data_IF_642678945802
#
_entry.id   IF_642678945802
#
_cell.length_a   1.000
_cell.length_b   1.000
_cell.length_c   1.000
_cell.angle_alpha   90.00
_cell.angle_beta   90.00
_cell.angle_gamma   90.00
#
_symmetry.space_group_name_H-M   'P 1'
#
loop_
_entity.id
_entity.type
_entity.pdbx_description
1 polymer ?
#
# COMPACT_ATOMS: atom_id res chain seq x y z
N UNK A 1 -9.52 -14.73 20.98
CA UNK A 1 -8.21 -15.21 20.79
C UNK A 1 -8.32 -15.85 19.23
N UNK A 2 -7.24 -15.23 18.35
CA UNK A 2 -7.22 -14.03 18.45
C UNK A 2 -7.71 -13.96 16.65
N UNK A 3 -8.42 -12.32 16.78
CA UNK A 3 -8.25 -12.00 15.52
C UNK A 3 -7.41 -11.76 14.26
N UNK A 4 -7.41 -12.59 13.55
CA UNK A 4 -6.45 -12.42 11.85
C UNK A 4 -7.38 -10.40 11.50
N UNK A 5 -5.64 -10.10 11.63
CA UNK A 5 -5.50 -8.50 11.36
C UNK A 5 -5.19 -8.84 9.62
N UNK A 6 -5.98 -9.53 8.30
CA UNK A 6 -6.00 -9.87 7.16
C UNK A 6 -5.61 -8.70 6.52
N UNK A 7 -4.23 -8.46 5.92
CA UNK A 7 -3.46 -7.54 5.42
C UNK A 7 -4.68 -7.03 4.61
N UNK A 8 -4.92 -5.21 4.90
CA UNK A 8 -5.86 -4.27 4.06
C UNK A 8 -5.65 -3.62 2.68
N UNK A 9 -4.25 -4.04 2.88
CA UNK A 9 -3.43 -3.36 1.41
C UNK A 9 -3.80 -4.15 -0.27
N UNK A 10 -4.92 -5.44 0.36
CA UNK A 10 -4.92 -6.73 -0.41
C UNK A 10 -6.13 -6.68 -1.82
N UNK A 11 -6.93 -5.14 -1.69
CA UNK A 11 -8.06 -5.45 -2.23
C UNK A 11 -8.00 -3.79 -3.13
N UNK A 12 -7.22 -3.42 -3.61
CA UNK A 12 -7.19 -2.74 -4.69
C UNK A 12 -7.25 -3.21 -6.13
N UNK A 13 -8.03 -4.24 -6.72
CA UNK A 13 -8.11 -4.16 -8.39
C UNK A 13 -9.22 -3.52 -8.98
N UNK A 14 -9.06 -2.82 -9.75
CA UNK A 14 -10.14 -2.22 -11.21
C UNK A 14 -11.13 -2.86 -11.58
N UNK A 15 -11.85 -4.09 -11.04
CA UNK A 15 -12.97 -4.22 -11.93
C UNK A 15 -14.24 -4.34 -11.18
N UNK A 16 -14.40 -4.50 -10.00
CA UNK A 16 -15.51 -4.14 -9.40
C UNK A 16 -16.45 -3.20 -8.67
N UNK A 17 -15.99 -1.66 -9.02
CA UNK A 17 -16.67 -0.47 -8.76
C UNK A 17 -17.89 -0.06 -9.55
N UNK A 18 -17.79 -0.99 -10.41
CA UNK A 18 -18.13 -0.06 -11.91
C UNK A 18 -20.11 -1.34 -12.37
N UNK A 19 -19.80 -1.87 -11.09
CA UNK A 19 -21.74 -2.34 -10.96
C UNK A 19 -22.14 -2.88 -9.18
N UNK A 20 -22.01 -1.43 -8.20
CA UNK A 20 -22.99 -1.13 -7.22
C UNK A 20 -23.08 0.00 -7.03
N UNK A 21 -24.76 0.14 -7.18
CA UNK A 21 -25.74 2.02 -7.16
C UNK A 21 -24.64 2.51 -7.59
N UNK A 22 -25.24 4.00 -8.22
CA UNK A 22 -25.70 4.78 -8.18
C UNK A 22 -25.79 5.72 -6.77
N UNK A 23 -25.11 5.64 -6.05
CA UNK A 23 -25.07 6.69 -4.76
C UNK A 23 -24.89 7.58 -4.75
N UNK A 24 -25.87 9.08 -4.56
CA UNK A 24 -25.43 10.16 -4.96
C UNK A 24 -25.08 10.63 -2.93
N UNK A 25 -23.70 9.63 -2.87
CA UNK A 25 -22.51 9.85 -1.80
C UNK A 25 -21.54 10.62 -1.73
N UNK A 26 -21.38 12.20 -1.77
CA UNK A 26 -20.28 12.64 -1.53
C UNK A 26 -19.06 12.23 -0.91
N UNK A 27 -18.02 11.20 -1.55
CA UNK A 27 -17.38 10.73 -0.67
C UNK A 27 -15.82 11.51 -0.80
N UNK A 28 -15.19 11.89 0.04
CA UNK A 28 -13.68 12.77 0.41
C UNK A 28 -13.06 11.71 0.47
N UNK A 29 -12.20 12.38 -1.09
CA UNK A 29 -10.78 11.20 -1.06
C UNK A 29 -9.75 11.68 -1.30
N UNK A 30 -8.60 11.22 -0.40
CA UNK A 30 -7.35 12.13 -0.43
C UNK A 30 -6.41 11.44 -1.52
N UNK A 31 -6.27 12.39 -2.10
CA UNK A 31 -4.71 11.70 -3.13
C UNK A 31 -3.50 12.37 -2.45
N UNK A 32 -2.60 11.70 -2.20
CA UNK A 32 -1.39 11.55 -1.84
C UNK A 32 -0.16 11.35 -3.22
N UNK A 33 0.50 12.57 -3.19
CA UNK A 33 1.38 12.18 -5.07
C UNK A 33 2.90 12.08 -4.07
N UNK A 34 3.63 11.46 -5.01
CA UNK A 34 5.24 11.23 -4.88
C UNK A 34 5.66 11.59 -5.70
N UNK A 35 6.15 12.57 -6.15
CA UNK A 35 7.32 13.19 -7.22
C UNK A 35 8.56 12.82 -7.38
N UNK A 36 9.02 12.47 -6.42
CA UNK A 36 10.57 12.76 -6.14
C UNK A 36 11.05 11.13 -6.31
N UNK A 37 10.20 9.92 -7.02
CA UNK A 37 10.85 8.60 -7.00
C UNK A 37 10.57 8.02 -8.70
N UNK A 38 12.04 8.06 -9.49
CA UNK A 38 12.22 7.79 -10.73
C UNK A 38 12.07 6.33 -10.97
N UNK A 39 11.62 5.96 -12.12
CA UNK A 39 11.32 4.95 -12.36
C UNK A 39 12.08 3.86 -12.61
N UNK A 40 12.00 2.53 -11.73
CA UNK A 40 12.90 1.68 -11.83
C UNK A 40 14.64 1.69 -10.52
N UNK A 41 14.18 3.19 -9.74
CA UNK A 41 15.32 3.72 -9.27
C UNK A 41 15.03 3.87 -7.36
N UNK A 42 15.48 3.64 -6.73
CA UNK A 42 15.54 3.99 -5.29
C UNK A 42 14.88 5.55 -5.15
N UNK A 43 14.18 5.72 -3.91
CA UNK A 43 14.13 7.01 -4.09
C UNK A 43 15.07 7.74 -3.60
N UNK A 44 15.88 9.43 -3.84
CA UNK A 44 16.46 9.67 -3.37
C UNK A 44 16.88 9.76 -2.45
N UNK A 45 15.31 10.10 -1.19
CA UNK A 45 16.08 9.85 0.11
C UNK A 45 14.72 8.99 0.46
N UNK A 46 15.40 8.08 1.25
CA UNK A 46 13.79 7.22 1.66
C UNK A 46 13.66 7.70 2.60
N UNK A 47 13.96 8.84 3.51
CA UNK A 47 12.67 9.52 4.88
C UNK A 47 11.74 10.36 3.94
N UNK A 48 11.49 10.35 2.58
CA UNK A 48 10.35 10.75 1.99
C UNK A 48 9.66 9.62 1.57
N UNK A 49 9.54 8.78 1.86
CA UNK A 49 8.46 7.40 1.72
C UNK A 49 8.17 6.88 2.94
N UNK A 50 8.93 6.95 4.07
CA UNK A 50 8.40 6.75 5.17
C UNK A 50 7.62 8.11 5.93
N UNK A 51 7.99 9.41 5.31
CA UNK A 51 7.04 10.41 5.72
C UNK A 51 5.41 10.22 5.21
N UNK A 52 5.66 9.43 3.42
CA UNK A 52 3.76 9.34 2.90
C UNK A 52 3.79 8.75 3.82
N UNK A 53 4.23 7.29 3.85
CA UNK A 53 3.53 6.16 5.16
C UNK A 53 3.13 6.48 5.76
N UNK A 54 3.36 7.61 6.96
CA UNK A 54 3.09 7.84 7.79
C UNK A 54 1.62 8.98 7.71
N UNK A 55 1.64 9.65 6.80
CA UNK A 55 1.17 10.60 6.20
C UNK A 55 -0.47 9.67 6.13
N UNK A 56 -0.36 8.39 5.43
CA UNK A 56 -1.23 7.59 4.71
C UNK A 56 -2.13 6.79 6.01
N UNK A 57 -0.85 6.78 6.94
CA UNK A 57 -1.55 5.81 7.66
C UNK A 57 -2.25 6.24 8.93
N UNK A 58 -2.02 8.22 8.89
CA UNK A 58 -3.15 9.75 9.62
C UNK A 58 -4.05 9.62 9.00
N UNK A 59 -4.09 9.08 7.58
CA UNK A 59 -5.66 9.38 7.24
C UNK A 59 -5.92 8.11 7.39
N UNK A 60 -5.83 7.10 7.16
CA UNK A 60 -6.43 5.74 7.30
C UNK A 60 -7.08 5.85 8.70
N UNK A 61 -6.47 5.86 9.67
CA UNK A 61 -6.92 6.11 10.95
C UNK A 61 -8.44 7.12 11.24
N UNK A 62 -8.29 8.09 10.37
CA UNK A 62 -9.37 8.90 10.49
C UNK A 62 -10.48 8.35 9.67
N UNK A 63 -9.88 7.37 8.22
CA UNK A 63 -11.00 7.00 7.71
C UNK A 63 -12.12 5.72 7.84
N UNK A 64 -11.27 5.17 9.40
CA UNK A 64 -12.08 3.79 9.65
C UNK A 64 -11.18 2.46 8.85
N UNK A 65 -10.05 2.81 8.38
CA UNK A 65 -9.76 1.96 7.46
C UNK A 65 -9.68 1.31 6.57
N UNK A 66 -10.70 1.93 5.54
CA UNK A 66 -10.46 1.82 4.23
C UNK A 66 -9.68 1.30 3.39
N UNK A 67 -10.24 0.65 2.33
CA UNK A 67 -8.87 0.15 1.15
C UNK A 67 -8.25 1.05 0.84
N UNK A 68 -6.66 1.15 0.69
CA UNK A 68 -5.84 2.53 -0.06
C UNK A 68 -5.49 1.80 -1.26
N UNK A 69 -5.72 3.16 -2.30
CA UNK A 69 -5.38 2.65 -3.74
C UNK A 69 -3.77 3.33 -4.07
N UNK A 70 -3.19 2.20 -4.58
CA UNK A 70 -1.69 2.52 -4.77
C UNK A 70 -1.27 2.34 -6.10
N UNK A 71 -0.58 3.38 -6.55
CA UNK A 71 -0.61 3.33 -8.41
C UNK A 71 1.35 4.04 -8.57
N UNK A 72 1.76 3.88 -9.53
CA UNK A 72 2.82 4.06 -9.98
C UNK A 72 2.60 4.36 -11.38
N UNK A 73 3.55 3.55 -11.91
CA UNK A 73 3.06 3.74 -13.91
C UNK A 73 2.81 2.33 -14.15
N UNK A 74 3.21 1.37 -13.51
CA UNK A 74 2.74 -0.15 -14.24
C UNK A 74 2.13 -0.76 -12.81
N UNK A 75 1.95 -0.35 -11.64
CA UNK A 75 1.79 -0.56 -10.51
C UNK A 75 1.96 -2.08 -9.90
N UNK A 76 3.51 -1.95 -10.34
CA UNK A 76 4.26 -3.53 -10.02
C UNK A 76 5.52 -3.24 -9.37
N UNK A 77 6.57 -2.70 -9.48
CA UNK A 77 7.45 -2.04 -8.81
C UNK A 77 7.91 -1.32 -7.83
N UNK A 78 7.38 0.28 -7.83
CA UNK A 78 7.10 1.34 -6.74
C UNK A 78 6.17 1.05 -6.01
N UNK A 79 4.97 0.88 -6.13
CA UNK A 79 3.76 0.19 -5.41
C UNK A 79 3.95 -0.87 -5.00
N UNK A 80 4.90 -1.88 -5.40
CA UNK A 80 4.86 -2.79 -4.89
C UNK A 80 5.98 -2.44 -3.77
N UNK A 81 6.68 -2.10 -3.72
CA UNK A 81 7.72 -1.53 -2.81
C UNK A 81 7.61 -0.64 -1.52
N UNK A 82 6.74 0.22 -2.22
CA UNK A 82 5.39 0.58 -1.04
C UNK A 82 4.66 0.12 0.24
N UNK A 83 4.45 -1.06 -0.72
CA UNK A 83 2.98 -1.76 -0.12
C UNK A 83 4.24 -2.84 0.69
N UNK A 84 5.29 -3.51 0.22
CA UNK A 84 6.60 -4.16 1.24
C UNK A 84 6.39 -3.03 2.42
N UNK A 85 7.14 -2.11 2.18
CA UNK A 85 7.33 -1.58 3.53
C UNK A 85 6.32 -1.21 4.05
N UNK A 86 5.01 -0.60 4.05
CA UNK A 86 4.04 -0.39 4.68
C UNK A 86 3.62 -1.33 5.94
N UNK A 87 3.62 -2.92 4.78
CA UNK A 87 3.47 -4.14 5.68
C UNK A 87 4.31 -4.69 6.92
N UNK A 88 5.36 -4.03 6.28
CA UNK A 88 6.47 -4.83 7.11
C UNK A 88 6.69 -3.68 8.45
N UNK A 89 6.58 -2.75 8.54
CA UNK A 89 6.36 -1.29 9.45
C UNK A 89 5.28 -1.39 10.28
N UNK A 90 4.25 -2.06 9.38
CA UNK A 90 3.01 -2.42 10.71
C UNK A 90 3.17 -3.96 11.47
N UNK A 91 4.27 -4.70 10.76
CA UNK A 91 4.67 -6.18 11.68
C UNK A 91 4.98 -6.01 12.70
N UNK A 92 6.19 -4.89 12.30
CA UNK A 92 7.31 -4.94 13.52
C UNK A 92 6.62 -3.75 14.38
N UNK A 93 5.47 -2.82 14.15
CA UNK A 93 4.74 -2.84 15.16
C UNK A 93 3.65 -3.78 16.17
N UNK A 94 3.79 -4.44 15.47
CA UNK A 94 2.68 -5.28 16.04
C UNK A 94 3.29 -6.89 16.53
N UNK A 95 4.30 -7.33 15.94
CA UNK A 95 4.98 -8.45 16.21
C UNK A 95 6.74 -8.09 16.94
N UNK A 96 6.86 -7.21 16.17
CA UNK A 96 8.56 -6.99 16.42
C UNK A 96 8.79 -8.09 16.01
N UNK A 97 8.77 -8.62 14.58
CA UNK A 97 8.69 -9.31 13.71
C UNK A 97 9.23 -8.88 12.48
N UNK A 98 10.54 -9.17 11.72
CA UNK A 98 10.05 -8.32 10.46
C UNK A 98 11.10 -9.32 9.64
N UNK A 99 10.12 -10.22 8.30
CA UNK A 99 10.92 -10.61 7.57
C UNK A 99 10.28 -10.09 6.04
N UNK A 100 11.14 -9.44 5.43
CA UNK A 100 11.23 -8.81 4.40
C UNK A 100 11.26 -9.81 3.21
N UNK A 101 11.44 -10.93 3.12
CA UNK A 101 11.15 -12.40 2.28
C UNK A 101 9.84 -12.57 1.92
N UNK A 102 9.34 -13.14 3.11
CA UNK A 102 7.88 -13.35 3.31
C UNK A 102 7.03 -12.29 2.97
N UNK A 103 7.57 -11.18 3.35
CA UNK A 103 6.21 -10.06 3.38
C UNK A 103 6.29 -10.01 1.45
N UNK A 104 7.35 -9.53 0.46
CA UNK A 104 7.09 -9.29 -0.69
C UNK A 104 6.98 -10.66 -1.62
N UNK A 105 7.18 -11.94 -1.07
CA UNK A 105 6.42 -13.31 -1.33
C UNK A 105 4.95 -12.93 -1.42
N UNK A 106 4.57 -12.55 -0.12
CA UNK A 106 3.08 -12.72 -0.01
C UNK A 106 2.73 -11.66 -0.54
N UNK A 107 3.17 -10.55 -1.11
CA UNK A 107 2.55 -9.47 -2.31
C UNK A 107 2.50 -9.75 -3.64
N UNK A 108 3.63 -10.66 -4.20
CA UNK A 108 3.61 -11.42 -5.21
C UNK A 108 2.72 -12.79 -5.68
N UNK A 109 2.12 -13.37 -4.73
CA UNK A 109 0.56 -13.77 -4.66
C UNK A 109 -0.27 -13.35 -5.60
N UNK A 110 -0.38 -11.86 -4.95
CA UNK A 110 -1.41 -11.02 -4.97
C UNK A 110 -1.23 -10.20 -6.54
N UNK A 111 -0.36 -9.84 -6.62
CA UNK A 111 0.51 -9.36 -7.70
C UNK A 111 1.91 -9.72 -8.17
N UNK A 112 1.60 -10.57 -9.36
CA UNK A 112 2.69 -11.00 -9.89
C UNK A 112 3.80 -9.51 -10.67
N UNK A 113 4.97 -9.95 -10.28
CA UNK A 113 5.94 -8.57 -10.75
C UNK A 113 6.01 -7.79 -9.55
N UNK A 114 5.27 -7.52 -8.45
CA UNK A 114 5.49 -6.80 -7.60
C UNK A 114 6.93 -6.79 -6.97
N UNK A 115 7.24 -5.85 -7.10
CA UNK A 115 9.11 -5.21 -6.57
C UNK A 115 9.90 -5.86 -7.71
N UNK A 116 10.16 -4.92 -8.84
CA UNK A 116 9.84 -5.35 -10.20
C UNK A 116 11.83 -5.56 -10.18
N UNK A 117 12.87 -5.09 -9.60
CA UNK A 117 14.20 -4.60 -9.76
C UNK A 117 14.55 -5.21 -8.10
N UNK A 118 16.01 -5.76 -8.59
CA UNK A 118 17.14 -6.24 -7.34
C UNK A 118 17.46 -5.36 -6.33
#
# INVERSE_FOLDING_TARGET
MPQKSKLKYLNCFCDDICKAALILTRRIVFHLQHLNWENKCIPADPQTVLNLIDEVQKYQQKSGNSPIVVQCSNGDGRSGTFCAIASCLERVKQEQVLDVFQTVKSIRVNRPGAVETL
#
